data_IF_699200889330
#
_entry.id   IF_699200889330
#
_cell.length_a   1.000
_cell.length_b   1.000
_cell.length_c   1.000
_cell.angle_alpha   90.00
_cell.angle_beta   90.00
_cell.angle_gamma   90.00
#
_symmetry.space_group_name_H-M   'P 1'
#
loop_
_entity.id
_entity.type
_entity.pdbx_description
1 polymer ?
#
# COMPACT_ATOMS: atom_id res chain seq x y z
N UNK A 1 -14.41 -3.61 -15.84
CA UNK A 1 -14.11 -2.16 -14.74
C UNK A 1 -13.83 -2.79 -13.09
N UNK A 2 -13.34 -3.59 -12.66
CA UNK A 2 -12.58 -3.93 -11.70
C UNK A 2 -10.69 -3.62 -12.11
N UNK A 3 -10.58 -4.94 -12.66
CA UNK A 3 -9.25 -4.86 -13.80
C UNK A 3 -8.58 -3.54 -13.67
N UNK A 4 -9.25 -2.76 -14.32
CA UNK A 4 -9.15 -1.45 -15.10
C UNK A 4 -8.68 -0.50 -13.76
N UNK A 5 -9.37 -0.41 -12.81
CA UNK A 5 -9.07 0.52 -11.39
C UNK A 5 -7.82 0.05 -11.04
N UNK A 6 -7.34 -1.88 -10.74
CA UNK A 6 -6.20 -2.10 -9.95
C UNK A 6 -4.99 -1.70 -11.41
N UNK A 7 -5.11 -2.16 -12.07
CA UNK A 7 -4.04 -1.29 -13.21
C UNK A 7 -3.99 0.42 -12.90
N UNK A 8 -4.73 1.02 -13.14
CA UNK A 8 -4.49 2.46 -12.76
C UNK A 8 -4.04 2.72 -11.56
N UNK A 9 -4.47 2.46 -10.31
CA UNK A 9 -3.72 2.41 -8.84
C UNK A 9 -2.37 1.84 -9.13
N UNK A 10 -1.96 0.84 -9.71
CA UNK A 10 -0.49 0.28 -9.95
C UNK A 10 0.66 1.24 -10.87
N UNK A 11 -0.34 1.80 -11.50
CA UNK A 11 0.73 2.61 -12.34
C UNK A 11 0.73 4.09 -11.48
N UNK A 12 -0.57 4.85 -11.04
CA UNK A 12 0.02 5.61 -9.80
C UNK A 12 0.89 5.13 -9.03
N UNK A 13 0.79 4.25 -8.27
CA UNK A 13 2.45 4.01 -7.39
C UNK A 13 3.42 3.40 -7.83
N UNK A 14 3.32 2.98 -8.84
CA UNK A 14 5.08 3.36 -9.87
C UNK A 14 5.23 4.75 -10.41
N UNK A 15 4.30 5.77 -10.59
CA UNK A 15 4.90 6.84 -10.60
C UNK A 15 5.00 7.55 -9.34
N UNK A 16 4.57 7.30 -8.37
CA UNK A 16 4.71 7.49 -7.13
C UNK A 16 6.13 6.88 -6.57
N UNK A 17 6.63 5.89 -6.34
CA UNK A 17 7.62 5.19 -6.59
C UNK A 17 9.10 5.69 -7.48
N UNK A 18 8.56 6.07 -8.51
CA UNK A 18 9.93 7.08 -9.25
C UNK A 18 10.28 8.67 -8.99
N UNK A 19 8.83 9.10 -7.97
CA UNK A 19 9.25 10.73 -7.60
C UNK A 19 10.04 10.30 -6.32
N UNK A 20 9.70 9.32 -5.39
CA UNK A 20 10.58 9.15 -4.41
C UNK A 20 11.98 7.97 -4.45
N UNK A 21 12.38 8.17 -5.96
CA UNK A 21 13.45 7.20 -6.74
C UNK A 21 13.26 6.13 -5.84
N UNK A 22 12.36 5.03 -5.94
CA UNK A 22 12.75 3.75 -5.30
C UNK A 22 12.67 3.07 -6.63
N UNK A 23 13.10 1.79 -6.81
CA UNK A 23 13.19 0.73 -7.81
C UNK A 23 12.37 -0.38 -7.53
N UNK A 24 11.58 -0.37 -8.59
CA UNK A 24 10.05 -1.65 -8.12
C UNK A 24 10.31 -2.81 -9.65
N UNK A 25 10.76 -3.58 -8.68
CA UNK A 25 11.17 -5.20 -9.56
C UNK A 25 10.04 -6.26 -8.98
N UNK A 26 9.49 -6.09 -10.19
CA UNK A 26 8.51 -7.64 -10.67
C UNK A 26 8.74 -8.99 -10.06
N UNK A 27 8.76 -10.18 -9.56
CA UNK A 27 9.61 -11.40 -9.88
C UNK A 27 8.12 -12.74 -9.31
N UNK A 28 8.85 -13.78 -10.04
CA UNK A 28 7.94 -14.96 -9.70
C UNK A 28 8.47 -15.71 -8.51
N UNK A 29 7.71 -16.15 -7.49
CA UNK A 29 8.32 -16.41 -6.46
C UNK A 29 7.42 -17.63 -5.26
N UNK A 30 7.80 -18.70 -4.67
CA UNK A 30 6.48 -19.23 -3.85
C UNK A 30 5.44 -17.94 -3.83
N UNK A 31 4.04 -18.74 -4.04
CA UNK A 31 2.85 -18.28 -3.74
C UNK A 31 2.80 -17.95 -2.29
N UNK A 32 3.74 -17.97 -1.37
CA UNK A 32 3.35 -17.66 0.21
C UNK A 32 4.79 -16.85 0.47
N UNK A 33 6.12 -16.53 -0.57
CA UNK A 33 6.75 -15.85 -0.69
C UNK A 33 6.19 -14.21 -0.08
N UNK A 34 6.09 -13.58 0.64
CA UNK A 34 5.23 -12.26 0.78
C UNK A 34 6.76 -11.13 -0.44
N UNK A 35 5.67 -9.89 -0.53
CA UNK A 35 6.78 -8.73 -1.02
C UNK A 35 7.78 -8.33 -0.09
N UNK A 36 8.92 -7.37 -0.50
CA UNK A 36 9.54 -6.95 0.58
C UNK A 36 9.96 -5.59 0.05
N UNK A 37 10.94 -5.05 1.20
CA UNK A 37 11.51 -3.85 0.59
C UNK A 37 12.58 -3.51 1.87
N UNK A 38 14.15 -2.40 0.66
CA UNK A 38 14.74 -2.20 1.35
C UNK A 38 15.12 -0.67 1.11
N UNK A 39 15.31 0.09 2.63
CA UNK A 39 15.56 1.34 2.41
C UNK A 39 16.56 1.68 1.87
N UNK A 40 17.64 0.98 2.06
CA UNK A 40 19.18 1.30 1.74
C UNK A 40 19.31 0.92 0.19
N UNK A 41 18.59 0.10 -0.26
CA UNK A 41 18.99 0.32 -1.68
C UNK A 41 17.56 1.06 -2.67
N UNK A 42 16.91 1.36 -1.46
CA UNK A 42 15.59 2.14 -2.01
C UNK A 42 15.01 1.33 -3.09
N UNK A 43 14.63 0.29 -2.82
CA UNK A 43 13.84 -1.24 -3.82
C UNK A 43 13.07 -1.80 -2.93
N UNK A 44 11.76 -1.91 -4.05
CA UNK A 44 10.93 -2.82 -3.56
C UNK A 44 10.94 -3.96 -4.20
N UNK A 45 10.34 -5.45 -3.98
CA UNK A 45 10.27 -6.57 -4.79
C UNK A 45 9.44 -7.33 -4.73
N UNK A 46 8.19 -7.19 -5.51
CA UNK A 46 6.60 -7.48 -6.01
C UNK A 46 7.23 -8.93 -6.28
N UNK A 47 5.92 -9.84 -5.45
CA UNK A 47 5.97 -11.09 -6.13
C UNK A 47 4.59 -11.20 -6.84
N UNK A 48 4.59 -12.04 -8.03
CA UNK A 48 3.67 -12.19 -9.23
C UNK A 48 2.59 -13.18 -8.90
N UNK A 49 3.10 -14.16 -7.96
CA UNK A 49 2.60 -15.60 -8.00
C UNK A 49 1.72 -15.41 -6.20
N UNK A 50 1.44 -13.92 -5.98
CA UNK A 50 1.22 -14.01 -4.84
C UNK A 50 0.07 -14.71 -4.50
N UNK A 51 -0.45 -15.38 -3.75
CA UNK A 51 -1.44 -16.75 -3.46
C UNK A 51 -2.68 -15.71 -2.99
N UNK A 52 -2.90 -14.29 -2.82
CA UNK A 52 -3.90 -13.58 -2.88
C UNK A 52 -3.77 -12.47 -3.86
N UNK A 53 -3.97 -12.59 -5.06
CA UNK A 53 -3.47 -11.83 -6.19
C UNK A 53 -4.16 -10.09 -5.87
N UNK A 54 -5.37 -10.18 -5.10
CA UNK A 54 -6.16 -9.21 -4.89
C UNK A 54 -5.82 -8.39 -3.90
N UNK A 55 -4.80 -8.46 -2.80
CA UNK A 55 -3.60 -7.73 -2.02
C UNK A 55 -2.98 -7.58 -2.67
N UNK A 56 -2.36 -7.18 -4.11
CA UNK A 56 -0.67 -7.07 -4.56
C UNK A 56 -1.11 -5.27 -4.48
N UNK A 57 -2.08 -4.44 -5.15
CA UNK A 57 -1.36 -3.13 -4.89
C UNK A 57 -1.70 -2.67 -3.51
N UNK A 58 -2.34 -3.38 -2.40
CA UNK A 58 -1.99 -2.46 -1.07
C UNK A 58 -0.78 -3.46 -1.09
N UNK A 59 -0.29 -4.40 -1.46
CA UNK A 59 1.25 -4.76 -0.41
C UNK A 59 2.08 -4.37 -1.60
N UNK A 60 1.68 -3.56 -2.66
CA UNK A 60 2.74 -2.71 -3.53
C UNK A 60 2.86 -1.29 -2.51
N UNK A 61 1.87 -0.40 -1.97
CA UNK A 61 1.79 0.54 -1.44
C UNK A 61 2.17 0.56 -0.20
N UNK A 62 2.05 -0.87 0.70
CA UNK A 62 2.84 -0.92 1.64
C UNK A 62 4.28 -1.09 1.90
N UNK A 63 4.88 -1.89 0.90
CA UNK A 63 6.14 -1.76 0.65
C UNK A 63 7.06 -0.51 0.13
N UNK A 64 6.29 0.42 -0.88
CA UNK A 64 6.43 1.50 -0.67
C UNK A 64 6.62 2.40 0.27
N UNK A 65 5.54 2.43 1.57
CA UNK A 65 5.74 2.86 2.50
C UNK A 65 6.89 2.73 3.19
N UNK A 66 7.53 1.42 3.41
CA UNK A 66 8.73 0.98 4.30
C UNK A 66 9.98 2.34 3.67
N UNK A 67 9.97 1.97 2.29
CA UNK A 67 10.71 2.36 2.16
C UNK A 67 10.79 4.19 1.99
N UNK A 68 9.76 4.62 2.06
CA UNK A 68 8.87 6.45 1.99
C UNK A 68 9.79 6.78 2.83
N UNK A 69 9.21 6.38 4.12
CA UNK A 69 9.49 6.81 5.98
C UNK A 69 10.76 6.34 6.50
N UNK A 70 11.98 5.74 5.56
CA UNK A 70 12.60 5.79 6.31
C UNK A 70 12.95 4.55 7.03
N UNK A 71 12.34 2.86 7.17
CA UNK A 71 11.95 2.09 7.96
C UNK A 71 13.75 1.82 7.81
N UNK A 72 14.27 1.54 8.52
CA UNK A 72 16.12 1.22 8.19
C UNK A 72 16.22 -0.28 9.39
N UNK A 73 14.98 -0.82 9.45
CA UNK A 73 14.75 -1.83 10.48
C UNK A 73 14.08 -2.95 9.64
N UNK A 74 14.69 -3.32 8.06
CA UNK A 74 14.29 -4.23 7.71
C UNK A 74 15.29 -5.22 6.23
N UNK A 75 15.31 -6.45 7.09
CA UNK A 75 15.26 -7.91 7.08
C UNK A 75 14.36 -8.69 7.50
N UNK A 76 13.61 -8.87 6.73
CA UNK A 76 12.48 -10.23 6.94
C UNK A 76 11.38 -9.76 7.15
N UNK A 77 10.67 -10.55 6.04
CA UNK A 77 9.14 -10.92 5.91
C UNK A 77 7.82 -11.04 6.99
N UNK A 78 6.62 -10.49 6.47
CA UNK A 78 5.25 -10.46 6.78
C UNK A 78 5.10 -11.49 8.18
N UNK A 79 6.26 -11.99 8.94
CA UNK A 79 6.23 -13.19 10.12
C UNK A 79 6.99 -11.83 11.08
N UNK A 80 7.66 -10.91 11.57
CA UNK A 80 8.09 -10.18 13.06
C UNK A 80 6.84 -9.28 13.61
N UNK A 81 6.26 -10.64 14.23
CA UNK A 81 5.99 -9.94 15.71
C UNK A 81 5.22 -8.61 16.30
N UNK A 82 3.88 -8.65 15.36
CA UNK A 82 2.67 -7.63 15.72
C UNK A 82 2.61 -7.08 17.46
N UNK A 83 2.98 -6.36 17.73
CA UNK A 83 2.89 -5.40 19.39
C UNK A 83 2.56 -3.92 18.79
N UNK A 84 1.47 -3.64 18.34
CA UNK A 84 0.78 -2.19 18.81
C UNK A 84 1.06 -1.15 17.60
N UNK A 85 0.34 0.08 17.62
CA UNK A 85 0.17 1.09 16.52
C UNK A 85 1.62 1.64 16.52
N UNK A 86 2.46 1.37 17.32
CA UNK A 86 3.85 1.85 16.85
C UNK A 86 4.69 0.95 16.07
N UNK A 87 4.36 -0.13 15.81
CA UNK A 87 5.55 -1.05 14.95
C UNK A 87 5.32 -0.62 13.46
N UNK A 88 6.92 -0.94 13.04
CA UNK A 88 7.20 -0.33 11.74
C UNK A 88 6.12 -1.03 10.34
N UNK A 89 5.36 -2.39 10.83
CA UNK A 89 4.51 -3.11 9.98
C UNK A 89 3.12 -2.25 9.88
N UNK A 90 2.59 -1.68 11.38
CA UNK A 90 1.55 -1.09 11.12
C UNK A 90 1.52 0.77 10.82
N UNK A 91 2.76 1.13 10.99
CA UNK A 91 3.36 2.26 10.17
C UNK A 91 3.12 2.41 9.01
N UNK A 92 3.77 0.80 8.04
CA UNK A 92 3.89 0.99 6.55
C UNK A 92 2.31 0.84 5.77
N UNK A 93 1.18 0.37 6.76
CA UNK A 93 -0.23 -0.44 6.54
C UNK A 93 -0.56 1.05 6.51
N UNK A 94 -0.42 2.32 7.20
CA UNK A 94 -0.99 3.51 6.86
C UNK A 94 -0.65 4.32 6.14
N UNK A 95 0.82 3.96 5.99
CA UNK A 95 1.38 4.75 4.90
C UNK A 95 0.78 4.01 3.41
N UNK A 96 0.27 3.24 3.07
CA UNK A 96 0.03 2.48 2.30
C UNK A 96 -1.39 3.09 2.11
N UNK A 97 -2.13 3.05 3.34
CA UNK A 97 -3.87 3.97 2.94
C UNK A 97 -4.03 5.45 2.47
N UNK A 98 -1.93 6.12 3.54
CA UNK A 98 -2.07 7.46 2.59
C UNK A 98 -1.34 7.64 0.94
N UNK A 99 -1.19 7.08 0.59
CA UNK A 99 -0.37 6.70 -0.36
C UNK A 99 -1.95 6.88 -1.69
N UNK A 100 -2.69 5.48 -1.16
CA UNK A 100 -4.07 5.31 -2.12
C UNK A 100 -5.01 5.93 -1.79
N UNK A 101 -5.14 6.87 -0.63
CA UNK A 101 -6.17 7.88 -0.83
C UNK A 101 -6.26 9.25 -1.90
N UNK A 102 -5.47 9.89 -1.93
CA UNK A 102 -5.37 10.38 -3.17
C UNK A 102 -5.82 10.58 -4.38
N UNK A 103 -5.06 8.20 -4.92
CA UNK A 103 -6.31 8.10 -6.52
C UNK A 103 -7.44 7.94 -6.38
N UNK A 104 -7.97 7.17 -4.69
CA UNK A 104 -9.20 6.66 -4.69
C UNK A 104 -10.23 8.27 -4.88
N UNK A 105 -9.81 9.34 -4.33
CA UNK A 105 -10.59 10.40 -4.04
C UNK A 105 -10.31 11.54 -5.39
N UNK A 106 -9.56 11.59 -6.19
CA UNK A 106 -8.90 12.04 -6.78
C UNK A 106 -10.20 12.47 -8.17
N UNK A 107 -10.59 13.73 -7.89
CA UNK A 107 -12.20 13.82 -9.29
C UNK A 107 -13.45 13.36 -8.64
N UNK A 108 -13.84 12.53 -7.70
CA UNK A 108 -14.56 12.45 -6.73
C UNK A 108 -15.20 13.60 -5.61
N UNK A 109 -16.26 14.02 -5.34
CA UNK A 109 -16.93 14.56 -4.22
C UNK A 109 -16.62 13.92 -3.18
N UNK A 110 -16.73 14.10 -1.99
CA UNK A 110 -16.82 13.67 -0.71
C UNK A 110 -17.83 12.74 -0.33
N UNK A 111 -19.44 13.48 -0.77
CA UNK A 111 -20.84 12.66 -0.84
C UNK A 111 -20.55 11.35 -1.78
N UNK A 112 -20.11 11.20 -2.88
CA UNK A 112 -20.00 10.14 -3.31
C UNK A 112 -19.07 8.98 -2.91
N UNK A 113 -17.70 9.45 -2.15
CA UNK A 113 -16.89 8.66 -1.42
C UNK A 113 -17.42 7.65 -0.46
N UNK A 114 -17.01 6.47 -0.47
CA UNK A 114 -17.27 5.73 0.43
C UNK A 114 -15.43 5.13 1.03
N UNK A 115 -15.62 4.66 2.16
CA UNK A 115 -14.48 3.91 2.71
C UNK A 115 -15.01 2.34 2.59
N UNK A 116 -15.77 1.93 2.71
CA UNK A 116 -16.13 0.49 2.27
C UNK A 116 -15.13 0.47 1.04
N UNK A 117 -15.61 0.69 0.00
CA UNK A 117 -15.55 0.60 -1.10
C UNK A 117 -14.37 0.71 -1.38
N UNK A 118 -13.48 1.64 -0.87
CA UNK A 118 -11.92 1.83 -0.79
C UNK A 118 -11.60 0.31 0.12
N UNK A 119 -11.80 -0.02 0.87
CA UNK A 119 -11.34 -1.27 1.78
C UNK A 119 -11.51 -2.48 0.54
N UNK A 120 -12.67 -2.22 0.49
CA UNK A 120 -13.25 -3.55 -0.60
C UNK A 120 -12.36 -3.48 -1.96
N UNK A 121 -11.85 -2.34 -2.70
CA UNK A 121 -11.46 -2.37 -3.62
C UNK A 121 -9.74 -2.75 -3.66
N UNK A 122 -9.06 -2.20 -2.69
CA UNK A 122 -7.65 -2.98 -1.97
C UNK A 122 -7.61 -3.59 -1.16
N UNK A 123 -8.54 -4.42 -0.81
CA UNK A 123 -8.61 -5.49 -0.01
C UNK A 123 -7.65 -5.12 0.86
N UNK A 124 -8.38 -4.04 2.05
CA UNK A 124 -7.50 -3.38 3.30
C UNK A 124 -7.87 -4.11 4.57
N UNK A 125 -6.69 -4.53 5.36
CA UNK A 125 -6.95 -4.97 6.68
C UNK A 125 -8.37 -4.39 7.30
N UNK A 126 -9.72 -5.06 8.04
CA UNK A 126 -10.62 -4.75 8.46
C UNK A 126 -10.24 -3.69 9.59
N UNK A 127 -8.91 -4.07 10.35
CA UNK A 127 -8.50 -3.27 11.65
C UNK A 127 -7.93 -1.67 10.93
N UNK A 128 -7.88 -1.77 10.05
CA UNK A 128 -7.51 0.22 9.73
C UNK A 128 -8.67 0.51 9.04
N UNK A 129 -9.90 0.32 9.23
CA UNK A 129 -11.33 0.85 8.82
C UNK A 129 -11.38 2.54 9.52
N UNK A 130 -10.95 2.80 10.43
CA UNK A 130 -10.65 4.26 11.21
C UNK A 130 -9.83 4.97 10.57
N UNK A 131 -8.58 4.52 10.37
CA UNK A 131 -7.73 4.92 9.96
C UNK A 131 -8.43 5.61 8.02
N UNK A 132 -8.50 4.36 7.39
CA UNK A 132 -8.91 4.73 5.96
C UNK A 132 -10.30 5.98 5.94
N UNK A 133 -11.17 5.85 7.13
CA UNK A 133 -12.12 6.77 7.03
C UNK A 133 -11.38 7.94 7.49
N UNK A 134 -10.53 8.29 8.44
CA UNK A 134 -9.68 9.33 8.82
C UNK A 134 -9.05 9.79 7.54
N UNK A 135 -8.17 9.12 6.67
CA UNK A 135 -7.36 9.82 5.83
C UNK A 135 -8.52 10.41 4.55
N UNK A 136 -9.75 9.87 4.09
CA UNK A 136 -10.71 10.34 3.38
C UNK A 136 -10.96 11.80 3.59
N UNK A 137 -11.18 11.89 5.10
CA UNK A 137 -12.20 12.91 5.59
C UNK A 137 -10.60 14.32 5.32
N UNK A 138 -9.04 13.74 5.82
CA UNK A 138 -8.47 14.78 6.02
C UNK A 138 -8.10 15.46 4.54
N UNK A 139 -7.87 14.58 3.27
CA UNK A 139 -7.98 14.44 1.61
C UNK A 139 -8.61 15.88 1.18
N UNK A 140 -10.34 15.82 1.54
CA UNK A 140 -10.80 16.98 1.62
C UNK A 140 -11.16 18.37 2.50
N UNK A 141 -10.53 18.17 3.58
CA UNK A 141 -10.14 19.04 4.17
C UNK A 141 -9.23 20.80 3.60
N UNK A 142 -8.13 20.02 3.03
CA UNK A 142 -7.25 20.51 2.40
C UNK A 142 -7.69 20.99 0.59
#
# INVERSE_FOLDING_TARGET
>A
MIYQQTEEACDYLLEKAKEYHIDVKWKHFSPTTPPGSSYEYRRVVMNLDWHRPEELIFQLAHELAHVIHGDTGDVVFYHASFTGKESVEYKANVGAVELLVPFYCQGTEIQCVNSTNFMQSFHVPHYLASIVSEKIREYYKN
#
